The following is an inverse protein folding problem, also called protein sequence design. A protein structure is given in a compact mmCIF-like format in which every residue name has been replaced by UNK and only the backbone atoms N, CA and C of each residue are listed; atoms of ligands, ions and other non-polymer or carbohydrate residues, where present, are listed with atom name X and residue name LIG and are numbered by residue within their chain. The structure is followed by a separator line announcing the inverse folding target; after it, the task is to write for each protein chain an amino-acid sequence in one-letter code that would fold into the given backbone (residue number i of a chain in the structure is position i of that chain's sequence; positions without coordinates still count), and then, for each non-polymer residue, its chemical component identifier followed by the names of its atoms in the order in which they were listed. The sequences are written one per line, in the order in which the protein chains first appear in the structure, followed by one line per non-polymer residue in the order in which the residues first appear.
data_IF_086489714624
#
_entry.id   IF_086489714624
#
_cell.length_a   1.000
_cell.length_b   1.000
_cell.length_c   1.000
_cell.angle_alpha   90.00
_cell.angle_beta   90.00
_cell.angle_gamma   90.00
#
_symmetry.space_group_name_H-M   'P 1'
#
loop_
_entity.id
_entity.type
_entity.pdbx_description
1 polymer ?
#
# COMPACT_ATOMS: atom_id res chain seq x y z
N UNK A 1 -6.43 11.25 -17.03
CA UNK A 1 -5.19 11.17 -16.05
C UNK A 1 -6.08 12.13 -14.89
N UNK A 2 -5.77 12.15 -13.70
CA UNK A 2 -6.72 12.19 -12.55
C UNK A 2 -6.33 13.42 -11.87
N UNK A 3 -5.95 14.96 -12.39
CA UNK A 3 -5.17 15.86 -12.56
C UNK A 3 -4.01 15.98 -11.36
N UNK A 4 -3.21 17.12 -11.02
CA UNK A 4 -2.51 18.00 -10.14
C UNK A 4 -2.17 16.96 -8.77
N UNK A 5 -1.08 16.35 -8.93
CA UNK A 5 -0.33 15.40 -7.70
C UNK A 5 -0.27 16.56 -6.92
N UNK A 6 0.15 17.75 -6.56
CA UNK A 6 0.49 18.54 -5.84
C UNK A 6 -0.62 18.68 -5.08
N UNK A 7 -2.07 19.08 -5.99
CA UNK A 7 -3.25 19.44 -5.36
C UNK A 7 -3.95 18.41 -4.74
N UNK A 8 -3.53 17.14 -5.68
CA UNK A 8 -4.37 15.47 -4.44
C UNK A 8 -3.64 15.59 -3.58
N UNK A 9 -2.49 15.73 -3.01
CA UNK A 9 -1.59 15.43 -2.07
C UNK A 9 -1.89 16.84 -0.76
N UNK A 10 -2.18 17.85 -1.69
CA UNK A 10 -2.34 19.14 -0.42
C UNK A 10 -3.94 18.83 0.15
N UNK A 11 -4.88 18.41 -0.84
CA UNK A 11 -6.30 17.95 -0.33
C UNK A 11 -6.22 16.85 1.00
N UNK A 12 -5.56 16.10 0.42
CA UNK A 12 -5.52 15.03 1.79
C UNK A 12 -4.19 15.00 2.59
N UNK A 13 -3.30 15.74 3.08
CA UNK A 13 -2.79 16.87 4.15
C UNK A 13 -3.27 17.43 4.88
N UNK A 14 -4.33 18.43 4.09
CA UNK A 14 -5.20 19.04 5.14
C UNK A 14 -6.21 18.66 6.07
N UNK A 15 -6.45 17.06 5.64
CA UNK A 15 -7.18 15.73 6.54
C UNK A 15 -6.31 15.37 7.61
N UNK A 16 -5.11 15.41 7.61
CA UNK A 16 -4.06 14.45 8.37
C UNK A 16 -4.50 14.35 10.03
N UNK A 17 -5.21 15.40 10.34
CA UNK A 17 -5.24 15.55 12.18
C UNK A 17 -7.16 14.52 12.55
N UNK A 18 -7.62 14.25 11.39
CA UNK A 18 -8.52 13.51 11.70
C UNK A 18 -8.52 12.31 11.97
N UNK A 19 -9.54 12.29 12.99
CA UNK A 19 -9.25 10.89 13.20
C UNK A 19 -9.32 9.12 12.70
N UNK A 20 -9.91 9.58 11.61
CA UNK A 20 -10.70 8.58 10.48
C UNK A 20 -9.51 8.97 9.55
N UNK A 21 -8.27 9.25 9.07
CA UNK A 21 -7.90 9.19 8.05
C UNK A 21 -6.19 9.04 8.61
N UNK A 22 -5.46 8.40 7.96
CA UNK A 22 -4.11 7.88 8.42
C UNK A 22 -3.26 8.22 7.33
N UNK A 23 -2.22 8.82 6.94
CA UNK A 23 -1.24 8.85 5.99
C UNK A 23 -0.14 8.53 6.69
N UNK A 24 0.24 7.90 5.40
CA UNK A 24 1.45 7.22 5.30
C UNK A 24 2.42 7.35 3.76
N UNK A 25 3.71 7.40 3.86
CA UNK A 25 4.66 7.89 2.73
C UNK A 25 5.03 6.52 2.53
N UNK A 26 5.29 6.12 0.83
CA UNK A 26 5.63 4.84 0.69
C UNK A 26 6.72 4.89 0.71
N UNK A 27 7.93 5.51 1.40
CA UNK A 27 9.23 5.12 1.56
C UNK A 27 9.00 5.50 3.00
N UNK A 28 8.27 5.76 3.78
CA UNK A 28 7.88 4.67 5.31
C UNK A 28 7.81 3.51 5.36
N UNK A 29 6.73 3.06 3.96
CA UNK A 29 6.29 1.01 4.14
C UNK A 29 8.01 0.99 3.62
N UNK A 30 8.66 1.21 2.84
CA UNK A 30 9.82 0.52 1.94
C UNK A 30 11.17 0.37 3.67
N UNK A 31 11.08 1.22 4.11
CA UNK A 31 12.15 1.69 5.07
C UNK A 31 12.07 0.84 6.48
N UNK A 32 10.63 0.62 6.80
CA UNK A 32 10.50 -0.26 7.55
C UNK A 32 8.92 -0.67 7.88
N UNK A 33 8.89 -1.78 7.30
CA UNK A 33 7.23 -2.15 6.68
C UNK A 33 6.68 -2.80 8.03
N UNK A 34 7.60 -3.24 8.76
CA UNK A 34 6.88 -3.64 10.30
C UNK A 34 6.23 -2.57 11.11
N UNK A 35 6.88 -1.31 11.28
CA UNK A 35 6.77 -0.15 12.32
C UNK A 35 5.35 0.12 11.37
N UNK A 36 5.46 0.35 10.09
CA UNK A 36 4.08 0.60 9.52
C UNK A 36 3.17 0.27 9.24
N UNK A 37 3.09 -1.22 9.51
CA UNK A 37 1.85 -2.21 9.58
C UNK A 37 1.41 -2.38 10.65
N UNK A 38 2.68 -2.01 12.11
CA UNK A 38 1.72 -2.04 13.14
C UNK A 38 0.77 -0.85 13.36
N UNK A 39 1.74 0.70 12.80
CA UNK A 39 0.69 1.73 12.36
C UNK A 39 -0.71 1.54 12.02
N UNK A 40 -0.87 0.69 11.18
CA UNK A 40 -1.88 0.56 10.15
C UNK A 40 -2.92 -0.39 11.17
N UNK A 41 -2.59 -1.40 12.16
CA UNK A 41 -2.96 -2.32 12.79
C UNK A 41 -3.85 -1.20 14.23
N UNK A 42 -2.75 -0.36 14.61
CA UNK A 42 -3.19 0.30 15.67
C UNK A 42 -4.49 1.57 14.66
N UNK A 43 -4.40 2.11 13.96
CA UNK A 43 -5.01 3.02 13.39
C UNK A 43 -6.64 2.14 13.09
N UNK A 44 -6.32 1.12 12.87
CA UNK A 44 -7.91 -0.62 12.52
C UNK A 44 -8.12 -0.58 13.58
N UNK A 45 -7.68 -0.34 15.16
CA UNK A 45 -8.16 -1.15 16.13
C UNK A 45 -7.94 -2.35 17.02
N UNK A 46 -6.86 -2.53 15.34
CA UNK A 46 -6.34 -4.31 15.79
C UNK A 46 -5.36 -4.61 15.90
N UNK A 47 -5.57 -5.59 17.26
CA UNK A 47 -3.90 -6.26 17.36
C UNK A 47 -3.77 -7.56 16.60
N UNK A 48 -2.52 -7.79 16.30
CA UNK A 48 -2.11 -9.30 15.64
C UNK A 48 -1.04 -9.80 16.24
N UNK A 49 -1.52 -10.98 16.64
CA UNK A 49 0.02 -12.02 17.22
C UNK A 49 1.03 -11.90 16.32
N UNK A 50 2.40 -12.58 16.84
CA UNK A 50 3.78 -12.14 15.79
C UNK A 50 3.23 -13.07 14.81
N UNK A 51 3.09 -14.42 14.54
CA UNK A 51 2.36 -15.41 13.37
C UNK A 51 1.55 -14.63 12.30
N UNK A 52 1.16 -13.84 12.72
CA UNK A 52 -0.49 -13.11 11.67
C UNK A 52 0.28 -11.83 11.65
N UNK A 53 1.48 -11.13 11.94
CA UNK A 53 2.07 -10.16 11.58
C UNK A 53 3.00 -10.82 10.57
N UNK A 54 3.86 -11.46 11.02
CA UNK A 54 4.92 -12.06 9.92
C UNK A 54 4.55 -11.97 8.71
N UNK A 55 3.03 -12.84 8.78
CA UNK A 55 2.22 -13.47 7.60
C UNK A 55 1.88 -12.40 6.87
N UNK A 56 1.60 -11.15 7.65
CA UNK A 56 1.07 -10.25 6.98
C UNK A 56 2.27 -9.12 6.04
N UNK A 57 3.77 -8.88 6.75
CA UNK A 57 4.81 -8.88 6.20
C UNK A 57 5.40 -9.66 5.18
N UNK A 58 5.12 -10.96 5.16
CA UNK A 58 5.68 -11.75 3.80
C UNK A 58 4.52 -11.22 2.84
N UNK A 59 3.39 -11.34 2.87
CA UNK A 59 1.98 -11.56 1.86
C UNK A 59 2.62 -9.75 1.29
N UNK A 60 2.45 -9.13 2.43
CA UNK A 60 2.51 -7.71 1.37
C UNK A 60 4.16 -7.28 0.87
N UNK A 61 5.00 -8.69 1.20
CA UNK A 61 6.59 -8.16 0.30
C UNK A 61 6.37 -8.00 -1.46
N UNK A 62 6.95 -7.22 -1.93
CA UNK A 62 6.81 -6.85 -3.19
C UNK A 62 7.42 -7.92 -4.25
N UNK A 63 8.10 -8.81 -3.63
CA UNK A 63 8.42 -10.08 -4.46
C UNK A 63 6.94 -10.56 -4.73
N UNK A 64 6.40 -11.27 -2.82
CA UNK A 64 5.16 -11.83 -3.08
C UNK A 64 4.22 -11.83 -3.94
N UNK A 65 4.12 -10.06 -4.01
CA UNK A 65 2.85 -9.83 -4.66
C UNK A 65 2.92 -9.52 -6.38
N UNK A 66 3.68 -9.45 -6.57
CA UNK A 66 4.01 -9.45 -7.99
C UNK A 66 3.76 -10.69 -9.00
N UNK A 67 4.56 -11.95 -7.61
CA UNK A 67 3.98 -13.16 -8.35
C UNK A 67 2.33 -13.96 -7.86
N UNK A 68 2.17 -12.85 -7.08
CA UNK A 68 0.44 -13.26 -7.04
C UNK A 68 -0.38 -13.11 -8.08
N UNK A 69 -1.07 -13.84 -8.97
CA UNK A 69 -1.98 -13.47 -10.14
C UNK A 69 -2.93 -12.34 -9.39
N UNK A 70 -3.38 -12.52 -8.15
CA UNK A 70 -4.65 -11.67 -7.75
C UNK A 70 -4.43 -10.23 -7.76
N UNK A 71 -2.83 -10.29 -7.26
CA UNK A 71 -2.52 -8.72 -7.31
C UNK A 71 -1.62 -8.20 -8.28
N UNK A 72 -1.18 -8.96 -9.06
CA UNK A 72 0.03 -8.30 -10.01
C UNK A 72 -0.77 -7.75 -12.03
N UNK A 73 -1.66 -8.21 -11.36
CA UNK A 73 -3.01 -7.68 -12.89
C UNK A 73 -3.17 -8.69 -13.56
N UNK A 74 -2.16 -9.30 -13.58
CA UNK A 74 -2.43 -10.32 -15.03
C UNK A 74 -3.93 -11.12 -14.95
N UNK A 75 -4.89 -10.89 -14.37
CA UNK A 75 -5.96 -11.41 -14.14
C UNK A 75 -6.96 -10.26 -15.14
N UNK A 76 -6.50 -9.21 -15.47
CA UNK A 76 -7.27 -7.99 -15.56
C UNK A 76 -7.13 -7.71 -16.86
N UNK A 77 -8.46 -7.59 -18.07
CA UNK A 77 -8.38 -8.41 -19.41
C UNK A 77 -7.53 -6.52 -20.29
N UNK A 78 -6.69 -6.76 -21.12
CA UNK A 78 -5.67 -6.31 -21.70
C UNK A 78 -6.47 -4.53 -22.19
N UNK A 79 -8.00 -4.35 -21.86
CA UNK A 79 -9.07 -2.93 -22.17
C UNK A 79 -8.61 -2.09 -20.85
N UNK A 80 -7.87 -2.88 -19.89
CA UNK A 80 -7.94 -2.28 -18.58
C UNK A 80 -6.39 -1.97 -18.00
N UNK A 81 -5.42 -2.43 -18.93
CA UNK A 81 -4.03 -2.58 -18.25
C UNK A 81 -3.06 -3.00 -19.45
N UNK A 82 -1.87 -1.75 -19.41
CA UNK A 82 -1.63 -1.78 -20.88
C UNK A 82 -0.92 -3.48 -21.02
N UNK A 83 -0.33 -4.03 -21.81
CA UNK A 83 0.57 -4.83 -21.67
C UNK A 83 1.58 -5.05 -21.21
N UNK A 84 2.35 -4.07 -21.59
CA UNK A 84 3.41 -3.19 -21.17
C UNK A 84 3.57 -2.91 -19.77
N UNK A 85 2.71 -2.85 -19.16
CA UNK A 85 3.08 -2.35 -17.81
C UNK A 85 3.47 -3.30 -16.67
N UNK A 86 4.64 -3.53 -15.63
CA UNK A 86 5.95 -3.99 -15.12
C UNK A 86 5.25 -3.21 -13.61
N UNK A 87 5.20 -4.01 -13.17
CA UNK A 87 5.14 -3.72 -11.40
C UNK A 87 6.48 -3.09 -11.32
N UNK A 88 6.85 -2.56 -10.75
CA UNK A 88 8.25 -1.89 -10.53
C UNK A 88 8.45 -1.54 -9.33
N UNK A 89 9.19 -1.99 -8.21
CA UNK A 89 9.52 -0.50 -6.88
C UNK A 89 10.81 -0.26 -7.54
N UNK A 90 11.07 0.88 -7.13
CA UNK A 90 11.93 1.68 -7.24
C UNK A 90 12.71 2.01 -6.09
#
# INVERSE_FOLDING_TARGET
PYGSWFEHIRGWMSMRDRENVLLLSYEELQKDPRSTIEKICQFLGKKLNPEELDSVLKNSSFHVMKENKMSNLETLPETRVDKDFKITRK
#
